data_IF_095067254794
#
_entry.id   IF_095067254794
#
_cell.length_a   1.000
_cell.length_b   1.000
_cell.length_c   1.000
_cell.angle_alpha   90.00
_cell.angle_beta   90.00
_cell.angle_gamma   90.00
#
_symmetry.space_group_name_H-M   'P 1'
#
loop_
_entity.id
_entity.type
_entity.pdbx_description
1 polymer ?
#
# COMPACT_ATOMS: atom_id res chain seq x y z
N UNK A 1 -32.10 15.63 32.46
CA UNK A 1 -32.00 15.77 30.79
C UNK A 1 -30.28 15.53 30.87
N UNK A 2 -29.70 14.53 30.83
CA UNK A 2 -28.23 14.50 30.87
C UNK A 2 -27.97 13.38 29.76
N UNK A 3 -27.12 12.99 29.35
CA UNK A 3 -26.68 11.92 28.72
C UNK A 3 -26.28 12.31 27.12
N UNK A 4 -25.36 12.79 26.46
CA UNK A 4 -24.49 11.92 25.84
C UNK A 4 -24.29 11.46 25.08
N UNK A 5 -23.93 12.35 23.74
CA UNK A 5 -23.85 12.03 22.21
C UNK A 5 -22.16 11.90 21.71
N UNK A 6 -21.67 12.07 22.72
CA UNK A 6 -20.04 12.55 22.22
C UNK A 6 -19.07 11.12 22.25
N UNK A 7 -19.93 10.07 21.27
CA UNK A 7 -19.39 8.86 21.25
C UNK A 7 -19.75 7.70 19.99
N UNK A 8 -19.76 8.20 18.61
CA UNK A 8 -19.71 7.63 17.43
C UNK A 8 -18.46 7.51 16.45
N UNK A 9 -17.71 8.74 16.74
CA UNK A 9 -16.28 8.74 15.87
C UNK A 9 -15.26 8.49 15.72
N UNK A 10 -15.22 7.71 17.31
CA UNK A 10 -14.03 7.07 17.58
C UNK A 10 -13.65 5.68 17.04
N UNK A 11 -14.24 4.98 16.19
CA UNK A 11 -13.71 3.47 16.30
C UNK A 11 -12.68 3.18 14.54
N UNK A 12 -13.45 4.23 14.22
CA UNK A 12 -13.53 4.05 12.29
C UNK A 12 -12.17 4.88 12.29
N UNK A 13 -11.55 5.76 12.63
CA UNK A 13 -10.33 6.85 12.57
C UNK A 13 -9.38 5.90 13.08
N UNK A 14 -9.47 5.00 14.14
CA UNK A 14 -8.45 4.05 14.66
C UNK A 14 -7.85 3.30 13.94
N UNK A 15 -8.97 2.58 13.61
CA UNK A 15 -8.60 1.42 12.23
C UNK A 15 -8.10 1.93 11.02
N UNK A 16 -8.33 2.87 10.37
CA UNK A 16 -7.76 3.53 9.29
C UNK A 16 -5.96 3.82 9.86
N UNK A 17 -5.96 4.22 11.15
CA UNK A 17 -4.63 4.38 11.66
C UNK A 17 -3.85 3.63 11.53
N UNK A 18 -4.35 2.17 11.54
CA UNK A 18 -3.78 1.00 11.85
C UNK A 18 -3.53 0.23 10.24
N UNK A 19 -4.70 0.48 9.47
CA UNK A 19 -4.66 -0.54 8.45
C UNK A 19 -3.78 0.02 7.73
N UNK A 20 -3.30 1.77 7.16
CA UNK A 20 -3.00 2.39 5.90
C UNK A 20 -1.37 1.94 6.38
N UNK A 21 -0.72 2.15 7.29
CA UNK A 21 0.72 1.79 7.32
C UNK A 21 1.15 0.36 7.37
N UNK A 22 0.11 -0.85 7.36
CA UNK A 22 0.29 -2.19 7.04
C UNK A 22 0.27 -2.18 5.41
N UNK A 23 -1.28 -1.79 5.16
CA UNK A 23 -1.09 -1.94 3.69
C UNK A 23 -0.13 -1.41 2.65
N UNK A 24 0.35 -0.31 3.08
CA UNK A 24 1.10 0.48 2.58
C UNK A 24 2.51 0.29 2.67
N UNK A 25 3.07 -0.91 4.01
CA UNK A 25 4.19 -1.44 4.01
C UNK A 25 4.41 -2.55 3.14
N UNK A 26 3.05 -3.14 3.10
CA UNK A 26 3.01 -4.50 2.44
C UNK A 26 3.17 -4.17 0.51
N UNK A 27 2.24 -2.99 0.40
CA UNK A 27 2.72 -2.95 -1.37
C UNK A 27 3.90 -2.33 -1.28
N UNK A 28 4.62 -1.52 -0.73
CA UNK A 28 5.72 -1.02 -1.12
C UNK A 28 6.71 -1.70 -0.57
N UNK A 29 6.74 -3.15 0.62
CA UNK A 29 7.74 -4.47 0.23
C UNK A 29 7.52 -5.26 -0.76
N UNK A 30 7.13 -5.23 -1.83
CA UNK A 30 6.65 -5.92 -2.90
C UNK A 30 7.05 -5.68 -3.83
N UNK A 31 6.68 -4.82 -4.19
CA UNK A 31 7.06 -3.57 -5.54
C UNK A 31 9.03 -2.97 -5.02
N UNK A 32 9.33 -3.09 -3.89
CA UNK A 32 10.99 -3.02 -3.38
C UNK A 32 11.56 -3.77 -3.86
N UNK A 33 10.65 -5.04 -2.86
CA UNK A 33 11.79 -6.47 -3.09
C UNK A 33 12.01 -7.19 -4.67
N UNK A 34 11.22 -6.61 -5.73
CA UNK A 34 11.18 -6.89 -6.55
C UNK A 34 11.98 -5.63 -7.54
N UNK A 35 12.15 -4.56 -7.31
CA UNK A 35 13.14 -3.44 -7.70
C UNK A 35 14.64 -3.98 -7.70
N UNK A 36 15.01 -4.47 -6.64
CA UNK A 36 16.21 -4.98 -6.34
C UNK A 36 16.50 -5.99 -6.82
N UNK A 37 15.84 -7.23 -6.84
CA UNK A 37 16.25 -8.12 -7.92
C UNK A 37 15.68 -8.62 -9.62
N UNK A 38 14.89 -7.72 -9.97
CA UNK A 38 14.11 -7.84 -10.97
C UNK A 38 13.43 -6.74 -11.72
N UNK A 39 13.61 -6.54 -12.97
CA UNK A 39 13.31 -4.93 -13.65
C UNK A 39 11.74 -5.13 -13.72
N UNK A 40 10.97 -5.74 -13.37
CA UNK A 40 9.44 -6.43 -13.93
C UNK A 40 8.60 -7.44 -13.01
N UNK A 41 6.90 -6.92 -11.84
CA UNK A 41 6.41 -7.73 -11.30
C UNK A 41 6.31 -9.04 -12.65
N UNK A 42 6.06 -10.24 -11.63
CA UNK A 42 5.15 -11.31 -11.93
C UNK A 42 4.39 -11.22 -11.36
N UNK A 43 3.89 -12.61 -12.40
CA UNK A 43 1.71 -12.84 -11.78
C UNK A 43 2.00 -13.10 -10.08
N UNK A 44 2.63 -13.67 -9.87
CA UNK A 44 2.90 -13.81 -8.53
C UNK A 44 2.76 -12.78 -7.07
N UNK A 45 3.30 -11.65 -7.74
CA UNK A 45 3.70 -10.70 -7.16
C UNK A 45 2.16 -9.23 -7.36
N UNK A 46 1.81 -9.50 -8.33
CA UNK A 46 0.40 -9.01 -8.48
C UNK A 46 -0.83 -9.85 -7.88
N UNK A 47 -0.91 -11.17 -7.78
CA UNK A 47 -1.51 -11.66 -6.51
C UNK A 47 -1.47 -11.60 -5.20
N UNK A 48 0.10 -11.32 -4.85
CA UNK A 48 0.17 -10.92 -3.39
C UNK A 48 -0.05 -9.52 -2.85
N UNK A 49 0.22 -8.95 -4.30
CA UNK A 49 -0.86 -7.05 -3.41
C UNK A 49 -2.19 -7.33 -3.67
N UNK A 50 -3.19 -8.03 -4.77
CA UNK A 50 -4.03 -8.43 -4.96
C UNK A 50 -4.78 -8.86 -3.06
N UNK A 51 -4.09 -9.88 -2.97
CA UNK A 51 -4.83 -10.71 -1.65
C UNK A 51 -4.39 -9.46 -0.76
N UNK A 52 -3.29 -8.98 -0.54
CA UNK A 52 -2.63 -8.22 0.90
C UNK A 52 -4.06 -6.77 0.77
N UNK A 53 -4.63 -6.47 -0.40
CA UNK A 53 -5.47 -5.44 -0.20
C UNK A 53 -6.78 -5.91 -0.33
N UNK A 54 -7.47 -7.05 -0.56
CA UNK A 54 -8.19 -7.81 0.21
C UNK A 54 -8.64 -7.28 1.29
N UNK A 55 -7.32 -8.27 2.51
CA UNK A 55 -6.95 -8.56 4.01
C UNK A 55 -7.17 -6.67 4.40
N UNK A 56 -6.86 -5.95 3.80
CA UNK A 56 -6.56 -4.41 4.06
C UNK A 56 -7.71 -4.15 3.92
N UNK A 57 -8.15 -4.13 2.46
CA UNK A 57 -10.25 -3.53 2.48
C UNK A 57 -11.14 -4.54 3.72
N UNK A 58 -10.75 -5.63 4.55
CA UNK A 58 -11.79 -5.93 4.59
C UNK A 58 -11.68 -5.18 6.08
N UNK A 59 -10.14 -4.90 6.78
CA UNK A 59 -9.72 -4.08 7.92
C UNK A 59 -10.46 -2.77 7.95
N UNK A 60 -10.50 -2.60 6.49
CA UNK A 60 -11.06 -0.70 6.49
C UNK A 60 -12.47 -0.98 6.90
N UNK A 61 -13.22 -1.85 7.26
CA UNK A 61 -14.95 -2.17 6.93
C UNK A 61 -15.51 -1.73 6.25
N UNK A 62 -15.99 -0.82 6.07
CA UNK A 62 -16.77 -0.02 4.70
C UNK A 62 -15.95 0.08 3.43
N UNK A 63 -16.84 0.62 2.48
CA UNK A 63 -16.38 0.99 1.04
C UNK A 63 -16.07 2.44 1.33
N UNK A 64 -16.60 3.41 2.16
CA UNK A 64 -15.46 4.80 2.80
C UNK A 64 -14.52 4.63 2.71
N UNK A 65 -14.14 3.92 4.06
CA UNK A 65 -12.93 4.32 4.54
C UNK A 65 -12.06 2.78 3.77
N UNK A 66 -12.38 1.94 2.98
CA UNK A 66 -11.05 1.52 2.19
C UNK A 66 -10.91 2.55 0.71
N UNK A 67 -12.14 3.42 0.54
CA UNK A 67 -11.42 3.75 -0.98
C UNK A 67 -10.11 5.38 0.13
N UNK A 68 -10.91 5.58 1.16
CA UNK A 68 -9.16 7.28 1.92
C UNK A 68 -8.33 5.71 2.60
N UNK A 69 -8.62 4.84 2.70
CA UNK A 69 -7.24 3.70 2.88
C UNK A 69 -6.45 3.63 1.63
N UNK A 70 -7.07 3.38 0.49
CA UNK A 70 -6.59 3.16 -1.09
C UNK A 70 -5.59 4.17 -1.29
N UNK A 71 -6.10 5.37 -1.04
CA UNK A 71 -5.64 7.04 -1.34
C UNK A 71 -4.52 6.73 -0.40
N UNK A 72 -4.30 6.90 0.71
CA UNK A 72 -3.49 6.74 1.60
C UNK A 72 -2.61 5.85 1.51
N UNK A 73 -2.55 4.82 1.12
CA UNK A 73 -1.82 3.52 1.12
C UNK A 73 -0.78 4.05 -0.54
N UNK A 74 -1.34 5.09 -1.60
CA UNK A 74 -0.73 5.02 -2.62
C UNK A 74 0.26 6.29 -2.54
N UNK A 75 -0.22 6.80 -1.28
CA UNK A 75 0.50 8.58 -1.11
C UNK A 75 2.11 7.75 -0.24
N UNK A 76 1.52 7.23 0.41
CA UNK A 76 2.27 6.72 1.34
C UNK A 76 3.26 5.38 0.91
N UNK A 77 3.07 4.85 0.33
CA UNK A 77 3.96 3.70 -1.11
C UNK A 77 4.89 4.49 -1.48
N UNK A 78 4.24 5.65 -2.22
CA UNK A 78 5.49 6.35 -3.28
C UNK A 78 6.47 6.78 -2.04
N UNK A 79 5.67 7.34 -0.96
CA UNK A 79 7.14 8.05 -0.48
C UNK A 79 7.92 7.07 0.53
N UNK A 80 7.30 6.14 1.24
CA UNK A 80 7.89 4.67 1.76
C UNK A 80 9.41 4.40 0.22
N UNK A 81 8.51 4.07 -0.99
CA UNK A 81 9.51 3.57 -1.99
C UNK A 81 10.51 4.65 -1.91
N UNK A 82 10.01 6.04 -2.67
CA UNK A 82 10.97 7.07 -2.80
C UNK A 82 12.14 7.23 -2.04
N UNK A 83 11.82 6.76 -0.33
CA UNK A 83 12.95 7.10 0.75
C UNK A 83 13.71 6.33 0.08
N UNK A 84 13.37 5.15 0.39
CA UNK A 84 14.34 3.59 0.56
C UNK A 84 15.31 3.71 -1.65
N UNK A 85 14.78 4.40 -1.99
CA UNK A 85 15.29 4.99 -3.33
C UNK A 85 16.08 5.96 -3.28
N UNK A 86 16.28 7.03 -2.82
CA UNK A 86 17.14 7.89 -2.49
C UNK A 86 17.83 7.74 -0.82
N UNK A 87 17.97 6.49 0.15
CA UNK A 87 18.57 6.53 1.22
C UNK A 87 20.14 5.90 0.68
N UNK A 88 20.91 5.18 -0.35
CA UNK A 88 21.91 5.26 -0.87
C UNK A 88 22.63 6.16 -1.02
N UNK A 89 22.29 7.38 -1.64
CA UNK A 89 22.53 9.04 -2.24
C UNK A 89 23.37 9.36 -0.72
N UNK A 90 21.27 9.75 -0.01
CA UNK A 90 21.50 10.14 1.41
C UNK A 90 23.16 10.08 2.69
N UNK A 91 22.80 8.73 2.70
CA UNK A 91 23.90 7.82 3.10
C UNK A 91 25.58 7.67 2.82
N UNK A 92 25.39 8.42 1.38
CA UNK A 92 26.61 8.47 0.83
C UNK A 92 27.33 7.09 0.67
N UNK A 93 26.50 6.38 0.59
CA UNK A 93 27.12 4.90 0.23
C UNK A 93 27.62 4.89 -1.30
N UNK A 94 28.77 4.22 -1.51
CA UNK A 94 28.89 3.46 -2.71
C UNK A 94 29.31 2.26 -3.02
N UNK A 95 28.87 2.29 -3.75
CA UNK A 95 29.20 0.42 -4.21
C UNK A 95 28.11 -0.22 -4.96
N UNK A 96 27.59 -1.46 -4.96
CA UNK A 96 27.07 -2.56 -5.95
C UNK A 96 25.90 -1.92 -5.75
N UNK A 97 25.15 -1.68 -4.62
CA UNK A 97 23.64 -1.17 -4.38
C UNK A 97 23.05 0.07 -4.64
N UNK A 98 24.57 1.28 -4.79
CA UNK A 98 24.42 2.36 -5.00
C UNK A 98 24.17 2.51 -6.92
N UNK A 99 25.03 1.61 -7.46
CA UNK A 99 24.77 1.46 -8.68
C UNK A 99 23.30 0.67 -9.39
N UNK A 100 23.45 -0.09 -8.56
CA UNK A 100 21.69 -0.71 -8.52
C UNK A 100 20.78 0.18 -8.92
N UNK A 101 20.85 0.84 -8.34
CA UNK A 101 19.68 2.31 -7.71
C UNK A 101 20.00 3.19 -8.73
N UNK A 102 20.98 3.93 -8.73
CA UNK A 102 21.64 4.93 -9.79
C UNK A 102 21.93 5.01 -10.74
N UNK A 103 22.11 3.41 -12.00
CA UNK A 103 22.38 3.37 -13.28
C UNK A 103 21.22 3.06 -13.89
N UNK A 104 20.05 2.14 -12.87
CA UNK A 104 19.12 2.18 -13.51
C UNK A 104 18.04 3.26 -13.48
N UNK A 105 17.14 3.67 -14.45
CA UNK A 105 16.08 4.29 -15.09
C UNK A 105 14.87 3.48 -13.98
N UNK A 106 15.61 3.10 -12.44
CA UNK A 106 14.96 2.08 -11.63
C UNK A 106 13.63 2.71 -11.16
N UNK A 107 14.14 3.77 -11.05
CA UNK A 107 12.47 5.13 -10.60
C UNK A 107 11.44 4.86 -11.54
N UNK A 108 11.93 5.10 -12.99
CA UNK A 108 11.12 4.87 -14.15
C UNK A 108 10.50 3.84 -14.64
N UNK A 109 11.19 2.65 -14.25
CA UNK A 109 10.99 1.37 -14.78
C UNK A 109 9.99 0.64 -13.74
N UNK A 110 10.24 0.80 -12.22
CA UNK A 110 9.35 0.54 -11.43
C UNK A 110 7.62 1.01 -11.30
N UNK A 111 8.37 2.48 -11.75
CA UNK A 111 6.80 3.29 -11.83
C UNK A 111 5.98 2.77 -12.96
N UNK A 112 6.28 2.56 -14.46
CA UNK A 112 6.15 1.93 -15.49
C UNK A 112 5.78 0.34 -14.80
N UNK A 113 6.27 -0.31 -13.99
CA UNK A 113 6.06 -1.97 -14.15
C UNK A 113 4.75 -1.87 -13.04
N UNK A 114 4.64 -0.60 -11.93
CA UNK A 114 3.53 -0.70 -10.75
C UNK A 114 2.63 -0.17 -11.50
N UNK A 115 2.93 0.84 -12.15
CA UNK A 115 1.31 1.69 -13.30
C UNK A 115 1.12 0.95 -14.11
N UNK A 116 -0.03 1.07 -14.63
CA UNK A 116 -1.57 1.25 -13.73
C UNK A 116 -1.97 -0.23 -13.20
N UNK A 117 -1.00 -1.03 -13.61
CA UNK A 117 -1.95 -2.84 -13.05
C UNK A 117 -2.39 -2.75 -11.65
N UNK A 118 -1.22 -2.37 -10.71
CA UNK A 118 -0.87 -2.47 -9.61
C UNK A 118 -1.99 -1.58 -8.87
N UNK A 119 -2.36 -0.52 -9.27
CA UNK A 119 -3.27 0.56 -9.07
C UNK A 119 -5.40 -0.23 -8.63
N UNK A 120 -4.88 -0.92 -10.46
CA UNK A 120 -6.24 -1.22 -10.37
C UNK A 120 -6.40 -2.47 -9.07
N UNK A 121 -5.42 -3.55 -9.34
CA UNK A 121 -5.06 -4.51 -8.04
C UNK A 121 -5.90 -3.93 -6.80
N UNK A 122 -4.75 -2.75 -6.39
CA UNK A 122 -4.58 -2.58 -5.05
C UNK A 122 -6.34 -2.08 -5.08
N UNK A 123 -7.48 -1.19 -5.55
CA UNK A 123 -8.45 -0.55 -5.45
C UNK A 123 -9.43 -1.39 -5.87
N UNK A 124 -9.17 -2.73 -6.32
CA UNK A 124 -10.37 -3.31 -6.51
C UNK A 124 -10.21 -4.94 -5.31
N UNK A 125 -8.60 -4.94 -5.10
CA UNK A 125 -8.44 -6.17 -3.59
C UNK A 125 -9.42 -5.24 -2.53
N UNK A 126 -8.93 -3.48 -2.30
CA UNK A 126 -9.89 -2.77 -1.31
C UNK A 126 -11.21 -3.02 -1.27
N UNK A 127 -11.50 -2.99 -2.82
CA UNK A 127 -13.26 -2.98 -2.65
C UNK A 127 -13.79 -4.12 -2.29
N UNK A 128 -13.19 -5.23 -2.99
CA UNK A 128 -13.62 -6.77 -2.39
C UNK A 128 -13.98 -6.83 -1.46
N UNK A 129 -12.18 -6.83 -0.69
CA UNK A 129 -12.18 -6.57 0.83
C UNK A 129 -13.20 -5.74 1.70
N UNK A 130 -13.89 -4.75 1.54
CA UNK A 130 -14.82 -4.03 2.01
C UNK A 130 -16.15 -4.22 1.84
N UNK A 131 -16.31 -4.77 0.63
CA UNK A 131 -17.43 -5.31 0.31
C UNK A 131 -18.24 -7.04 1.30
N UNK A 132 -16.81 -7.55 1.43
CA UNK A 132 -16.46 -9.02 2.16
C UNK A 132 -17.39 -8.83 3.72
N UNK A 133 -16.48 -7.29 4.22
CA UNK A 133 -16.75 -6.91 5.78
C UNK A 133 -17.86 -6.63 5.78
N UNK A 134 -18.57 -5.51 4.95
CA UNK A 134 -20.04 -5.21 4.97
C UNK A 134 -21.10 -6.26 4.50
N UNK A 135 -20.78 -7.70 4.43
CA UNK A 135 -21.97 -8.72 4.02
C UNK A 135 -21.55 -9.58 5.10
N UNK A 136 -20.29 -9.65 5.72
CA UNK A 136 -19.92 -10.84 6.51
C UNK A 136 -20.45 -10.22 8.10
N UNK A 137 -20.43 -9.08 8.21
CA UNK A 137 -20.82 -8.30 9.79
C UNK A 137 -19.42 -8.52 10.96
N UNK A 138 -18.31 -8.14 10.25
CA UNK A 138 -17.01 -7.44 11.24
C UNK A 138 -17.49 -6.34 11.86
N UNK A 139 -18.34 -6.35 12.76
CA UNK A 139 -18.36 -5.27 13.57
C UNK A 139 -17.55 -5.54 14.80
#
# INVERSE_FOLDING_TARGET
MAADTGQKDMPERKRLLLVVPGWASLVSSIALARLFTAPTLRIEDFALIFASSILAGSLAGDLENAMIGFISTLILSTIIIGLVLVSPAILGLTGPLYEQVAEREAAIGAFQAIFPFTLVLVLAGGIVGSGLAERFAFD
#
